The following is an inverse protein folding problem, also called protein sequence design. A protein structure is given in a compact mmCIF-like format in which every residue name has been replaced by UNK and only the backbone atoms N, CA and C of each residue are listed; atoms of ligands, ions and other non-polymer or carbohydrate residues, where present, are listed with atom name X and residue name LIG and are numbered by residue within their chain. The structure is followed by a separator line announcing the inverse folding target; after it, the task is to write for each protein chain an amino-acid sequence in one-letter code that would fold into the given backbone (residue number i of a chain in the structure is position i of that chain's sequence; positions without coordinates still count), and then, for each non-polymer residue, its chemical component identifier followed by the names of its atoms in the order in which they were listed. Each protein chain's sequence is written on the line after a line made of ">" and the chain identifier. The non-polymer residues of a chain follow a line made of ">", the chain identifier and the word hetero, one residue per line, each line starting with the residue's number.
data_IF_622367774184
#
_entry.id   IF_622367774184
#
_cell.length_a   1.000
_cell.length_b   1.000
_cell.length_c   1.000
_cell.angle_alpha   90.00
_cell.angle_beta   90.00
_cell.angle_gamma   90.00
#
_symmetry.space_group_name_H-M   'P 1'
#
loop_
_entity.id
_entity.type
_entity.pdbx_description
1 polymer ?
#
# COMPACT_ATOMS: atom_id res chain seq x y z
N UNK A 1 5.11 14.12 10.06
CA UNK A 1 4.55 12.88 9.95
C UNK A 1 3.67 12.54 8.63
N UNK A 2 3.99 11.16 7.54
CA UNK A 2 3.47 10.76 6.94
C UNK A 2 1.70 10.15 7.02
N UNK A 3 0.65 11.01 6.77
CA UNK A 3 -0.82 10.98 6.83
C UNK A 3 -1.14 9.73 6.20
N UNK A 4 -1.41 8.95 5.85
CA UNK A 4 -2.00 7.59 4.92
C UNK A 4 -3.49 8.71 4.77
N UNK A 5 -4.19 8.42 3.30
CA UNK A 5 -4.66 8.61 2.42
C UNK A 5 -6.15 8.26 3.06
N UNK A 6 -5.97 6.88 3.17
CA UNK A 6 -7.56 5.95 3.41
C UNK A 6 -7.14 5.36 4.93
N UNK A 7 -8.06 5.11 5.36
CA UNK A 7 -8.39 4.74 6.58
C UNK A 7 -7.91 3.45 6.55
N UNK A 8 -7.82 3.07 8.29
CA UNK A 8 -7.25 1.38 8.63
C UNK A 8 -8.19 0.44 8.77
N UNK A 9 -9.68 1.17 8.01
CA UNK A 9 -11.07 0.11 7.86
C UNK A 9 -11.49 0.17 6.71
N UNK A 10 -12.01 -1.30 6.25
CA UNK A 10 -12.42 -1.59 4.90
C UNK A 10 -13.41 -0.38 4.09
N UNK A 11 -13.11 -0.66 2.56
CA UNK A 11 -13.95 1.10 2.00
C UNK A 11 -14.78 -0.04 0.92
N UNK A 12 -16.04 0.89 0.68
CA UNK A 12 -16.47 0.17 -0.73
C UNK A 12 -16.29 0.10 -1.68
N UNK A 13 -15.01 0.85 -1.66
CA UNK A 13 -14.08 0.46 -3.30
C UNK A 13 -12.90 1.07 -2.92
N UNK A 14 -11.60 -0.35 -3.36
CA UNK A 14 -10.68 -0.21 -3.53
C UNK A 14 -9.90 0.78 -4.61
N UNK A 15 -8.57 1.36 -4.63
CA UNK A 15 -8.02 1.79 -5.90
C UNK A 15 -7.23 0.51 -6.52
N UNK A 16 -7.86 0.21 -7.65
CA UNK A 16 -7.54 -0.37 -8.54
C UNK A 16 -6.64 -1.96 -7.67
N UNK A 17 -7.69 -2.53 -7.07
CA UNK A 17 -7.32 -3.63 -6.09
C UNK A 17 -8.22 -4.91 -6.99
N UNK A 18 -7.87 -5.97 -7.37
CA UNK A 18 -8.46 -6.68 -8.29
C UNK A 18 -9.69 -6.82 -7.63
N UNK A 19 -10.82 -7.33 -8.56
CA UNK A 19 -12.02 -7.62 -7.69
C UNK A 19 -12.32 -9.27 -7.03
N UNK A 20 -11.24 -10.01 -7.66
CA UNK A 20 -11.31 -11.50 -6.42
C UNK A 20 -10.15 -11.66 -5.60
N UNK A 21 -9.33 -10.32 -5.00
CA UNK A 21 -8.71 -9.76 -3.99
C UNK A 21 -9.25 -9.08 -2.67
N UNK A 22 -10.47 -8.44 -3.22
CA UNK A 22 -11.15 -7.63 -2.64
C UNK A 22 -11.49 -8.31 -1.16
N UNK A 23 -12.04 -10.05 -1.19
CA UNK A 23 -12.79 -10.16 -0.31
C UNK A 23 -12.08 -11.22 0.81
N UNK A 24 -10.84 -11.02 0.50
CA UNK A 24 -9.25 -11.48 1.19
C UNK A 24 -9.00 -9.98 1.71
N UNK A 25 -8.69 -8.93 1.31
CA UNK A 25 -7.89 -7.81 2.01
C UNK A 25 -9.29 -7.26 2.59
N UNK A 26 -10.35 -7.61 2.13
CA UNK A 26 -11.07 -7.09 3.22
C UNK A 26 -11.45 -8.02 4.87
N UNK A 27 -11.46 -9.27 4.59
CA UNK A 27 -10.92 -9.77 5.75
C UNK A 27 -10.18 -9.72 6.39
N UNK A 28 -8.58 -9.54 5.80
CA UNK A 28 -7.49 -8.94 6.60
C UNK A 28 -7.92 -8.07 7.44
N UNK A 29 -8.11 -6.76 6.47
CA UNK A 29 -8.22 -5.49 7.37
C UNK A 29 -9.29 -5.74 8.80
N UNK A 30 -10.31 -6.22 8.67
CA UNK A 30 -10.96 -6.00 9.68
C UNK A 30 -10.15 -6.78 10.79
N UNK A 31 -8.99 -7.92 10.50
CA UNK A 31 -8.29 -8.23 11.62
C UNK A 31 -7.43 -7.88 12.00
N UNK A 32 -6.85 -6.79 11.15
CA UNK A 32 -5.20 -6.90 11.10
C UNK A 32 -5.18 -5.04 11.08
N UNK A 33 -6.29 -4.60 10.68
CA UNK A 33 -6.39 -2.79 10.17
C UNK A 33 -5.58 -1.97 11.57
N UNK A 34 -6.35 -2.66 12.83
CA UNK A 34 -5.63 -1.87 13.94
C UNK A 34 -4.85 -1.49 13.99
N UNK A 35 -3.80 -2.39 13.57
CA UNK A 35 -2.21 -2.05 13.63
C UNK A 35 -1.92 -1.28 12.24
N UNK A 36 -2.56 -0.28 12.01
CA UNK A 36 -2.30 0.25 11.43
C UNK A 36 -2.30 1.76 11.45
N UNK A 37 -2.36 2.67 11.44
CA UNK A 37 -2.97 4.41 11.44
C UNK A 37 -3.84 4.62 9.99
N UNK A 38 -3.25 4.01 8.64
CA UNK A 38 -4.41 4.15 7.48
C UNK A 38 -3.47 2.95 6.84
N UNK A 39 -3.75 3.44 5.46
CA UNK A 39 -3.65 2.89 4.19
C UNK A 39 -2.73 4.09 2.70
N UNK A 40 -1.98 3.36 1.89
CA UNK A 40 -2.00 3.82 0.94
C UNK A 40 -1.95 3.30 -0.44
N UNK A 41 -3.08 3.50 -1.34
CA UNK A 41 -2.80 2.25 -2.65
C UNK A 41 -2.51 2.89 -4.02
N UNK A 42 -1.92 2.11 -4.64
CA UNK A 42 -1.24 2.12 -5.55
C UNK A 42 -0.04 3.16 -5.77
N UNK A 43 0.88 2.85 -4.95
CA UNK A 43 1.93 3.70 -4.81
C UNK A 43 3.02 3.19 -5.83
N UNK A 44 3.51 4.25 -6.48
CA UNK A 44 4.33 4.12 -7.87
C UNK A 44 5.98 4.61 -6.89
N UNK A 45 6.50 3.01 -7.16
CA UNK A 45 7.89 3.36 -6.48
C UNK A 45 9.72 3.00 -7.73
N UNK A 46 10.39 3.81 -7.58
CA UNK A 46 11.68 3.92 -7.89
C UNK A 46 11.18 4.96 -9.31
N UNK A 47 12.25 5.22 -10.31
CA UNK A 47 12.34 6.34 -11.44
C UNK A 47 11.65 6.00 -12.04
N UNK A 48 10.99 4.42 -12.78
CA UNK A 48 10.68 4.43 -14.17
C UNK A 48 11.38 4.03 -15.07
N UNK A 49 11.16 3.62 -16.02
CA UNK A 49 12.34 3.89 -17.38
C UNK A 49 12.60 5.06 -18.20
N UNK A 50 14.05 5.30 -18.54
CA UNK A 50 14.06 6.67 -18.93
C UNK A 50 13.36 6.64 -20.40
N UNK A 51 12.36 8.05 -20.86
CA UNK A 51 11.41 7.60 -22.02
C UNK A 51 12.64 8.38 -23.17
N UNK A 52 12.30 8.40 -24.34
CA UNK A 52 12.84 9.10 -25.44
C UNK A 52 12.97 10.38 -25.16
N UNK A 53 14.40 11.33 -25.62
CA UNK A 53 13.97 12.64 -25.35
C UNK A 53 13.89 13.78 -26.55
N UNK A 54 13.27 12.83 -27.57
CA UNK A 54 12.87 13.59 -28.89
C UNK A 54 11.41 13.37 -28.92
N UNK A 55 10.65 13.10 -27.70
CA UNK A 55 9.08 12.87 -27.67
C UNK A 55 8.76 14.26 -26.84
N UNK A 56 7.40 14.51 -26.66
CA UNK A 56 7.02 15.59 -25.93
C UNK A 56 7.43 15.20 -24.57
N UNK A 57 6.78 16.09 -24.02
CA UNK A 57 7.06 16.30 -22.42
C UNK A 57 6.49 15.66 -21.90
N UNK A 58 5.01 15.67 -22.23
CA UNK A 58 3.94 14.93 -21.92
C UNK A 58 3.93 13.44 -22.24
N UNK A 59 4.88 13.12 -23.33
CA UNK A 59 4.61 11.50 -23.32
C UNK A 59 5.60 10.88 -22.49
N UNK A 60 6.76 11.83 -22.30
CA UNK A 60 7.75 11.26 -21.21
C UNK A 60 7.21 11.38 -19.68
N UNK A 61 6.57 12.00 -19.38
CA UNK A 61 5.54 11.80 -17.95
C UNK A 61 4.95 10.71 -18.14
N UNK A 62 4.16 10.50 -19.07
CA UNK A 62 3.06 9.10 -19.15
C UNK A 62 3.93 8.20 -19.25
N UNK A 63 5.29 8.05 -20.08
CA UNK A 63 6.32 6.71 -20.01
C UNK A 63 6.46 6.52 -18.41
N UNK A 64 7.20 7.49 -17.88
CA UNK A 64 7.81 6.81 -16.20
C UNK A 64 6.60 6.56 -15.46
N UNK A 65 5.60 7.30 -15.40
CA UNK A 65 4.27 6.87 -14.76
C UNK A 65 4.07 5.05 -15.23
N UNK A 66 3.69 4.89 -16.59
CA UNK A 66 3.86 3.81 -17.02
C UNK A 66 4.68 2.73 -16.75
N UNK A 67 6.12 2.76 -16.24
CA UNK A 67 7.17 2.31 -16.43
C UNK A 67 7.63 2.20 -15.32
N UNK A 68 7.08 3.01 -14.24
CA UNK A 68 7.34 2.95 -12.49
C UNK A 68 6.53 1.56 -12.00
N UNK A 69 7.14 1.06 -11.08
CA UNK A 69 6.81 -0.17 -10.13
C UNK A 69 5.65 0.25 -9.86
N UNK A 70 4.91 -0.68 -9.47
CA UNK A 70 3.55 0.11 -8.25
C UNK A 70 3.33 -1.30 -6.57
N UNK A 71 3.39 -0.72 -5.93
CA UNK A 71 2.93 -1.42 -4.38
C UNK A 71 1.38 -1.41 -5.01
N UNK A 72 0.63 -2.36 -4.85
CA UNK A 72 -0.72 -2.40 -4.41
C UNK A 72 -1.60 -1.23 -2.80
N UNK A 73 -0.54 -1.61 -1.98
CA UNK A 73 -0.99 -0.95 -0.85
C UNK A 73 0.19 -0.81 -0.06
N UNK A 74 0.34 0.11 0.96
CA UNK A 74 1.20 0.02 1.96
C UNK A 74 0.36 0.59 3.25
N UNK A 75 0.98 0.22 4.29
CA UNK A 75 0.55 0.25 5.44
C UNK A 75 1.08 2.00 6.36
N UNK A 76 0.79 2.31 6.95
CA UNK A 76 1.61 3.63 8.30
C UNK A 76 1.32 3.18 9.05
N UNK A 77 2.57 2.86 9.99
CA UNK A 77 2.46 2.62 11.65
C UNK A 77 2.83 3.34 12.28
N UNK A 78 2.65 3.96 13.32
CA UNK A 78 3.28 5.41 14.38
C UNK A 78 4.59 4.06 14.63
N UNK A 79 5.75 5.24 14.67
CA UNK A 79 6.96 4.74 14.51
C UNK A 79 7.53 4.34 16.15
N UNK A 80 6.59 4.28 17.32
CA UNK A 80 6.98 3.58 18.23
C UNK A 80 6.26 2.63 18.38
N UNK A 81 5.44 1.89 17.86
CA UNK A 81 4.68 0.58 17.91
C UNK A 81 6.01 -0.44 16.89
N UNK A 82 6.92 0.38 16.76
CA UNK A 82 7.71 -1.03 15.87
C UNK A 82 8.64 -1.53 16.42
N UNK A 83 8.98 -1.38 17.57
CA UNK A 83 10.81 -1.49 18.44
C UNK A 83 10.24 -3.32 19.56
N UNK A 84 8.86 -3.05 19.11
CA UNK A 84 8.18 -3.97 20.24
C UNK A 84 7.54 -5.53 19.46
N UNK A 85 8.16 -5.64 18.67
CA UNK A 85 7.75 -6.89 17.62
C UNK A 85 8.67 -8.26 17.81
N UNK A 86 9.21 -8.51 18.99
CA UNK A 86 10.13 -9.44 19.50
C UNK A 86 9.27 -10.87 20.67
N UNK A 87 7.69 -10.36 20.92
CA UNK A 87 7.64 -11.29 21.19
C UNK A 87 6.55 -12.56 20.52
N UNK A 88 7.48 -13.35 20.13
CA UNK A 88 6.68 -14.89 19.82
C UNK A 88 5.04 -14.76 20.35
N UNK A 89 3.85 -14.72 19.75
CA UNK A 89 2.74 -15.45 20.54
C UNK A 89 2.97 -17.35 21.29
N UNK A 90 2.60 -17.56 21.92
CA UNK A 90 2.68 -18.61 22.59
C UNK A 90 1.27 -18.90 22.23
N UNK A 91 1.14 -20.17 21.56
CA UNK A 91 0.11 -20.80 21.36
C UNK A 91 -0.28 -21.69 22.51
N UNK A 92 -0.90 -21.37 23.59
CA UNK A 92 -1.88 -22.38 24.73
C UNK A 92 -2.54 -22.79 23.95
N UNK A 93 -2.34 -24.20 23.61
CA UNK A 93 -2.82 -25.31 23.89
C UNK A 93 -3.78 -26.17 25.14
N UNK A 94 -5.32 -26.08 25.08
CA UNK A 94 -5.81 -26.43 25.67
C UNK A 94 -6.94 -27.27 25.01
#
# INVERSE_FOLDING_TARGET
>A
MITPRWPNTPLPKYPHLVGSDIPIWDSWIRTHGHYFQGFDYDVHVGQGLEPDKDQSFQLQEMWIGLTQKRIDVVGVTSMLESRDRSTPQRVVGG
#
